data_IF_071161104511
#
_entry.id   IF_071161104511
#
_cell.length_a   1.000
_cell.length_b   1.000
_cell.length_c   1.000
_cell.angle_alpha   90.00
_cell.angle_beta   90.00
_cell.angle_gamma   90.00
#
_symmetry.space_group_name_H-M   'P 1'
#
loop_
_entity.id
_entity.type
_entity.pdbx_description
1 polymer ?
#
# COMPACT_ATOMS: atom_id res chain seq x y z
N UNK A 1 8.84 -32.36 -1.15
CA UNK A 1 9.50 -31.43 0.36
C UNK A 1 11.04 -31.57 -0.22
N UNK A 2 12.18 -30.89 0.33
CA UNK A 2 13.22 -30.63 0.13
C UNK A 2 13.99 -30.17 1.83
N UNK A 3 14.36 -30.94 2.35
CA UNK A 3 15.18 -30.36 3.53
C UNK A 3 16.37 -30.39 3.58
N UNK A 4 17.16 -29.03 3.91
CA UNK A 4 18.39 -28.54 3.73
C UNK A 4 19.79 -28.55 5.42
N UNK A 5 20.34 -29.11 5.33
CA UNK A 5 21.05 -29.13 6.59
C UNK A 5 21.66 -27.46 7.06
N UNK A 6 21.62 -27.02 7.91
CA UNK A 6 22.36 -25.60 8.17
C UNK A 6 23.48 -25.61 8.23
N UNK A 7 24.28 -25.14 7.55
CA UNK A 7 26.02 -25.12 8.04
C UNK A 7 26.35 -24.55 9.05
N UNK A 8 27.40 -25.13 9.86
CA UNK A 8 28.04 -24.74 10.99
C UNK A 8 28.30 -23.03 11.15
N UNK A 9 28.33 -22.82 10.16
CA UNK A 9 28.74 -20.97 9.78
C UNK A 9 27.94 -20.24 9.58
N UNK A 10 26.11 -20.57 9.62
CA UNK A 10 25.10 -19.72 10.05
C UNK A 10 24.33 -19.85 11.41
N UNK A 11 24.01 -19.18 12.05
CA UNK A 11 23.24 -19.08 12.93
C UNK A 11 21.87 -19.48 13.13
N UNK A 12 20.86 -20.01 13.65
CA UNK A 12 19.48 -20.50 13.68
C UNK A 12 18.99 -19.05 13.42
N UNK A 13 17.76 -19.45 12.78
CA UNK A 13 17.14 -18.05 12.29
C UNK A 13 17.18 -17.07 11.30
N UNK A 14 17.04 -16.08 11.39
CA UNK A 14 16.97 -15.16 10.33
C UNK A 14 18.43 -15.01 9.95
N UNK A 15 19.75 -15.32 10.73
CA UNK A 15 20.76 -15.34 9.28
C UNK A 15 20.68 -16.73 8.55
N UNK A 16 20.11 -17.95 8.83
CA UNK A 16 20.13 -18.74 8.18
C UNK A 16 19.03 -18.79 7.04
N UNK A 17 18.25 -18.35 7.55
CA UNK A 17 16.98 -17.51 6.75
C UNK A 17 17.58 -16.57 5.64
N UNK A 18 18.33 -15.73 5.63
CA UNK A 18 18.90 -15.16 4.50
C UNK A 18 19.67 -16.04 3.56
N UNK A 19 20.30 -16.78 4.19
CA UNK A 19 21.03 -17.80 2.96
C UNK A 19 20.17 -18.51 2.00
N UNK A 20 18.71 -18.66 2.77
CA UNK A 20 17.84 -19.69 2.08
C UNK A 20 16.73 -18.82 1.29
N UNK A 21 16.80 -17.58 1.25
CA UNK A 21 16.27 -16.44 0.63
C UNK A 21 17.36 -16.60 -0.37
N UNK A 22 18.60 -16.25 -0.46
CA UNK A 22 19.92 -16.15 -1.89
C UNK A 22 19.14 -17.49 -2.58
N UNK A 23 19.75 -18.82 -1.91
CA UNK A 23 19.27 -19.93 -2.67
C UNK A 23 17.90 -20.13 -3.43
N UNK A 24 16.40 -19.84 -2.53
CA UNK A 24 15.75 -19.86 -3.18
C UNK A 24 15.53 -18.70 -4.61
N UNK A 25 16.06 -17.56 -4.44
CA UNK A 25 15.92 -16.46 -5.57
C UNK A 25 16.42 -17.28 -6.60
N UNK A 26 17.83 -17.48 -6.56
CA UNK A 26 19.00 -18.25 -7.40
C UNK A 26 18.28 -18.99 -8.57
N UNK A 27 17.36 -20.03 -7.69
CA UNK A 27 16.69 -21.25 -7.86
C UNK A 27 15.04 -20.59 -8.69
N UNK A 28 14.48 -19.75 -8.14
CA UNK A 28 13.71 -19.04 -9.54
C UNK A 28 13.93 -18.44 -10.55
N UNK A 29 15.60 -17.74 -10.00
CA UNK A 29 15.47 -17.43 -11.69
C UNK A 29 16.75 -18.08 -13.03
N UNK A 30 16.45 -19.27 -12.18
CA UNK A 30 17.24 -20.50 -13.01
C UNK A 30 16.10 -20.45 -13.63
N UNK A 31 15.08 -20.75 -13.92
CA UNK A 31 13.89 -21.29 -14.43
C UNK A 31 12.38 -20.39 -14.54
N UNK A 32 11.98 -20.05 -15.35
CA UNK A 32 10.76 -19.47 -15.66
C UNK A 32 9.82 -20.43 -15.29
N UNK A 33 9.58 -21.51 -15.22
CA UNK A 33 8.48 -22.48 -15.01
C UNK A 33 7.78 -22.80 -13.48
N UNK A 34 9.35 -22.42 -12.49
CA UNK A 34 9.98 -22.78 -11.29
C UNK A 34 9.40 -21.54 -10.16
N UNK A 35 8.38 -21.96 -9.27
CA UNK A 35 8.11 -21.65 -8.16
C UNK A 35 8.36 -21.93 -6.42
N UNK A 36 9.08 -21.93 -6.06
CA UNK A 36 9.30 -22.07 -4.48
C UNK A 36 8.35 -21.61 -3.81
N UNK A 37 7.19 -22.51 -3.04
CA UNK A 37 6.11 -22.10 -2.55
C UNK A 37 6.53 -21.55 -1.13
N UNK A 38 7.95 -22.01 -0.04
CA UNK A 38 8.42 -21.55 0.48
C UNK A 38 9.83 -22.45 0.80
N UNK A 39 10.95 -21.63 1.28
CA UNK A 39 11.85 -22.03 2.08
C UNK A 39 12.25 -20.94 3.15
N UNK A 40 12.31 -21.82 4.05
CA UNK A 40 12.77 -21.38 5.76
C UNK A 40 12.80 -22.27 6.62
N UNK A 41 13.56 -21.70 7.72
CA UNK A 41 14.07 -22.48 8.92
C UNK A 41 12.81 -22.90 9.77
N UNK A 42 11.73 -21.73 10.12
CA UNK A 42 10.86 -21.13 10.85
C UNK A 42 9.41 -21.69 10.42
N UNK A 43 8.90 -21.31 9.27
CA UNK A 43 7.73 -21.48 8.50
C UNK A 43 7.62 -22.70 7.37
N UNK A 44 6.58 -23.13 6.80
CA UNK A 44 6.43 -23.69 6.10
C UNK A 44 4.61 -23.39 5.25
N UNK A 45 4.77 -23.34 4.38
CA UNK A 45 3.80 -22.82 3.59
C UNK A 45 2.99 -23.90 2.90
N UNK A 46 1.54 -24.75 2.95
CA UNK A 46 0.84 -25.21 2.43
C UNK A 46 -0.19 -24.34 1.51
N UNK A 47 0.08 -24.56 0.44
CA UNK A 47 -1.36 -24.03 -0.90
C UNK A 47 -1.30 -24.52 -2.04
N UNK A 48 -2.22 -24.17 -2.72
CA UNK A 48 -2.76 -24.69 -4.39
C UNK A 48 -3.83 -24.51 -4.28
N UNK A 49 -5.04 -24.79 -5.42
CA UNK A 49 -5.73 -25.00 -5.93
C UNK A 49 -6.82 -25.63 -5.44
N UNK A 50 -7.20 -26.08 -3.94
CA UNK A 50 -8.25 -26.74 -3.57
C UNK A 50 -9.45 -26.44 -2.47
N UNK A 51 -10.25 -27.17 -3.19
CA UNK A 51 -11.62 -26.29 -1.93
C UNK A 51 -10.85 -26.52 -0.42
N UNK A 52 -11.59 -26.23 0.41
CA UNK A 52 -11.11 -25.93 1.49
C UNK A 52 -10.45 -27.54 2.10
N UNK A 53 -11.77 -28.73 2.30
CA UNK A 53 -11.81 -29.73 2.93
C UNK A 53 -10.44 -30.59 1.86
N UNK A 54 -10.09 -30.37 1.17
CA UNK A 54 -9.05 -30.92 -0.01
C UNK A 54 -8.30 -30.63 0.86
N UNK A 55 -7.37 -29.68 1.20
CA UNK A 55 -6.11 -28.82 1.61
C UNK A 55 -5.30 -30.47 2.57
N UNK A 56 -5.95 -30.84 3.43
CA UNK A 56 -5.61 -31.51 4.22
C UNK A 56 -5.85 -33.34 4.11
N UNK A 57 -6.51 -33.40 2.70
CA UNK A 57 -6.40 -34.64 1.90
C UNK A 57 -4.87 -34.74 1.45
N UNK A 58 -4.61 -33.46 0.56
CA UNK A 58 -3.85 -33.30 -0.07
C UNK A 58 -2.25 -33.34 0.72
N UNK A 59 -2.37 -32.74 1.36
CA UNK A 59 -0.73 -32.70 2.33
C UNK A 59 -0.66 -33.25 3.43
N UNK A 60 -0.57 -34.78 3.54
CA UNK A 60 -0.68 -36.11 4.52
C UNK A 60 -0.06 -35.37 5.80
N UNK A 61 1.07 -33.97 5.71
CA UNK A 61 1.24 -33.67 7.19
C UNK A 61 0.65 -33.38 7.94
N UNK A 62 -0.32 -32.72 7.54
CA UNK A 62 -1.60 -32.15 8.12
C UNK A 62 -2.68 -32.84 8.70
N UNK A 63 -2.59 -34.34 8.36
CA UNK A 63 -3.16 -35.42 9.24
C UNK A 63 -2.26 -35.99 10.51
N UNK A 64 -1.41 -35.89 10.30
CA UNK A 64 -0.40 -36.22 11.70
C UNK A 64 -0.25 -35.37 12.77
N UNK A 65 -0.89 -36.32 13.74
CA UNK A 65 -1.61 -35.48 15.24
C UNK A 65 0.09 -35.13 15.73
N UNK A 66 1.17 -35.38 15.61
CA UNK A 66 2.30 -34.99 15.81
C UNK A 66 2.85 -33.29 15.42
N UNK A 67 2.28 -32.82 13.98
CA UNK A 67 2.33 -31.74 13.52
C UNK A 67 1.53 -30.83 14.24
N UNK A 68 2.75 -30.25 15.41
CA UNK A 68 1.65 -29.06 16.34
C UNK A 68 2.69 -27.59 15.52
N UNK A 69 1.49 -26.19 15.47
CA UNK A 69 2.45 -25.31 15.69
C UNK A 69 1.26 -24.11 16.35
N UNK A 70 2.58 -23.41 16.96
CA UNK A 70 1.74 -22.04 17.60
C UNK A 70 1.05 -21.02 16.61
N UNK A 71 1.70 -20.74 15.44
CA UNK A 71 0.72 -19.99 14.72
C UNK A 71 0.37 -20.93 13.58
N UNK A 72 -1.01 -20.61 13.25
CA UNK A 72 -1.71 -20.75 12.13
C UNK A 72 -1.79 -19.82 11.18
N UNK A 73 -1.39 -19.51 10.26
CA UNK A 73 -2.39 -18.02 9.07
C UNK A 73 -2.76 -19.12 7.72
N UNK A 74 -4.25 -18.58 7.66
CA UNK A 74 -5.41 -18.94 6.78
C UNK A 74 -5.53 -18.36 6.10
N UNK A 75 -6.16 -18.82 4.48
CA UNK A 75 -7.06 -17.71 3.54
C UNK A 75 -7.56 -19.01 2.42
N UNK A 76 -8.63 -18.38 2.68
CA UNK A 76 -9.70 -19.52 1.80
C UNK A 76 -9.82 -19.32 0.17
N UNK A 77 -9.17 -18.27 -0.24
CA UNK A 77 -9.98 -17.32 -1.34
C UNK A 77 -8.82 -16.48 -2.40
N UNK A 78 -8.72 -16.99 -3.51
CA UNK A 78 -7.89 -16.26 -4.28
C UNK A 78 -8.48 -14.08 -4.75
N UNK A 79 -7.22 -13.94 -4.98
CA UNK A 79 -8.06 -12.59 -5.43
C UNK A 79 -8.56 -12.07 -6.64
N UNK A 80 -9.74 -11.11 -6.37
CA UNK A 80 -10.63 -11.84 -7.06
C UNK A 80 -10.28 -10.56 -9.11
N UNK A 81 -9.08 -10.04 -8.94
CA UNK A 81 -8.83 -10.06 -9.91
C UNK A 81 -7.42 -10.76 -11.00
N UNK A 82 -7.37 -11.50 -10.24
CA UNK A 82 -6.22 -12.64 -11.11
C UNK A 82 -6.62 -14.11 -11.70
N UNK A 83 -5.91 -14.09 -12.61
CA UNK A 83 -6.63 -15.93 -12.73
C UNK A 83 -5.59 -16.55 -11.83
N UNK A 84 -6.62 -17.54 -11.32
CA UNK A 84 -6.26 -18.18 -10.35
C UNK A 84 -4.83 -19.42 -10.65
N UNK A 85 -4.04 -19.47 -10.08
CA UNK A 85 -3.33 -20.54 -10.14
C UNK A 85 -2.56 -20.90 -8.42
N UNK A 86 -1.33 -21.63 -8.91
CA UNK A 86 -1.34 -22.83 -7.48
C UNK A 86 -0.10 -21.56 -7.09
N UNK A 87 1.14 -20.65 -7.52
CA UNK A 87 1.69 -19.70 -7.26
C UNK A 87 1.00 -18.40 -6.70
N UNK A 88 -0.37 -17.90 -7.12
CA UNK A 88 -0.99 -17.03 -6.56
C UNK A 88 -2.19 -17.36 -5.34
N UNK A 89 -2.45 -18.67 -5.32
CA UNK A 89 -3.05 -19.15 -4.04
C UNK A 89 -2.28 -18.33 -2.73
N UNK A 90 -3.13 -18.06 -1.44
CA UNK A 90 -2.82 -17.74 -0.21
C UNK A 90 -2.46 -19.09 0.43
N UNK A 91 -1.97 -19.02 1.50
CA UNK A 91 -1.14 -17.87 2.15
C UNK A 91 0.02 -17.26 1.59
N UNK A 92 1.15 -16.26 1.45
CA UNK A 92 2.00 -15.81 0.70
C UNK A 92 2.48 -16.61 2.00
N UNK A 93 4.52 -16.37 1.78
CA UNK A 93 5.76 -16.69 2.31
C UNK A 93 5.50 -16.13 4.01
N UNK A 94 5.04 -14.51 3.90
CA UNK A 94 5.29 -13.84 5.31
C UNK A 94 3.80 -13.85 5.85
N UNK A 95 3.06 -13.19 4.50
CA UNK A 95 1.39 -12.79 4.85
C UNK A 95 0.47 -13.36 4.32
N UNK A 96 -0.78 -13.16 4.48
CA UNK A 96 -1.84 -13.20 3.90
C UNK A 96 -2.82 -12.25 4.26
N UNK A 97 -3.61 -11.51 2.66
CA UNK A 97 -4.05 -10.39 2.37
C UNK A 97 -5.37 -10.42 2.23
N UNK A 98 -6.46 -9.72 2.78
CA UNK A 98 -7.65 -9.35 2.43
C UNK A 98 -8.00 -8.33 1.77
N UNK A 99 -7.82 -7.95 0.68
CA UNK A 99 -8.12 -6.38 0.05
C UNK A 99 -7.30 -6.76 -1.34
N UNK A 100 -6.87 -5.24 -1.72
CA UNK A 100 -6.34 -5.10 -3.08
C UNK A 100 -5.55 -3.62 -3.02
N UNK A 101 -4.15 -3.79 -3.72
CA UNK A 101 -3.07 -2.79 -3.04
C UNK A 101 -3.26 -1.95 -4.66
N UNK A 102 -3.83 -0.91 -4.27
CA UNK A 102 -4.39 -0.12 -5.99
C UNK A 102 -3.35 1.02 -6.03
N UNK A 103 -2.23 1.00 -5.68
CA UNK A 103 -0.99 1.83 -5.94
C UNK A 103 0.31 0.76 -6.31
N UNK A 104 0.00 -0.66 -6.71
CA UNK A 104 0.71 -1.50 -6.94
C UNK A 104 1.78 -1.14 -8.05
N UNK A 105 1.17 -0.98 -8.82
CA UNK A 105 2.32 -0.94 -10.28
C UNK A 105 3.54 0.29 -9.79
N UNK A 106 3.09 1.35 -9.54
CA UNK A 106 3.51 2.38 -8.96
C UNK A 106 5.11 2.22 -8.27
N UNK A 107 4.50 1.46 -6.92
CA UNK A 107 5.39 1.05 -5.83
C UNK A 107 6.40 0.04 -6.63
N UNK A 108 5.58 -0.93 -7.61
CA UNK A 108 6.57 -1.93 -7.95
C UNK A 108 7.75 -1.53 -9.00
N UNK A 109 7.34 -0.20 -9.61
CA UNK A 109 8.49 0.44 -10.54
C UNK A 109 9.23 1.38 -10.17
N UNK A 110 8.81 2.04 -8.79
CA UNK A 110 9.89 2.55 -7.93
C UNK A 110 11.15 1.90 -6.91
N UNK A 111 10.19 0.32 -6.97
CA UNK A 111 11.05 -0.21 -6.20
C UNK A 111 12.69 -0.64 -6.79
N UNK A 112 12.12 -1.24 -8.08
CA UNK A 112 12.73 -1.41 -9.51
C UNK A 112 13.59 -0.60 -9.54
N UNK A 113 13.52 1.17 -9.47
CA UNK A 113 14.06 2.19 -10.18
C UNK A 113 15.25 2.25 -8.88
N UNK A 114 15.13 1.70 -7.55
CA UNK A 114 15.86 1.98 -6.32
C UNK A 114 16.47 0.73 -6.18
N UNK A 115 16.81 -0.28 -6.66
CA UNK A 115 17.53 -1.29 -6.87
C UNK A 115 19.05 -0.84 -7.16
N UNK A 116 19.56 -0.12 -8.07
CA UNK A 116 20.44 0.32 -8.31
C UNK A 116 21.42 1.15 -7.77
N UNK A 117 20.80 1.52 -6.69
CA UNK A 117 21.33 2.24 -5.32
C UNK A 117 21.45 1.46 -3.84
N UNK A 118 20.81 -0.07 -3.89
CA UNK A 118 20.82 -0.51 -3.01
C UNK A 118 22.43 -1.20 -2.76
N UNK A 119 22.60 -1.10 -1.48
CA UNK A 119 23.45 -2.20 -0.55
C UNK A 119 22.37 -2.91 1.00
N UNK A 120 22.66 -4.31 0.89
CA UNK A 120 22.60 -5.06 1.85
C UNK A 120 23.57 -5.61 2.74
N UNK A 121 24.33 -5.21 3.52
CA UNK A 121 25.26 -5.93 4.87
C UNK A 121 25.20 -6.65 5.39
N UNK A 122 23.91 -7.28 5.14
CA UNK A 122 23.80 -8.54 6.05
C UNK A 122 23.39 -9.60 4.87
N UNK A 123 23.12 -9.35 3.43
CA UNK A 123 23.31 -10.41 2.20
C UNK A 123 24.59 -10.72 2.15
N UNK A 124 25.57 -10.19 2.36
CA UNK A 124 27.40 -10.15 2.77
C UNK A 124 27.83 -9.67 1.22
N UNK A 125 26.61 -9.30 0.39
CA UNK A 125 27.23 -9.05 -1.24
C UNK A 125 26.69 -9.72 -2.01
N UNK A 126 26.17 -10.25 -1.66
CA UNK A 126 24.95 -11.37 -2.37
C UNK A 126 23.30 -10.87 -2.88
N UNK A 127 23.42 -9.49 -2.90
CA UNK A 127 22.27 -8.56 -2.75
C UNK A 127 21.85 -8.64 -4.68
N UNK A 128 22.71 -8.70 -4.96
CA UNK A 128 22.68 -9.16 -6.87
C UNK A 128 21.61 -10.38 -7.10
N UNK A 129 21.92 -11.71 -6.62
CA UNK A 129 21.44 -12.72 -6.30
C UNK A 129 19.99 -12.76 -6.26
N UNK A 130 19.55 -11.79 -5.32
CA UNK A 130 18.12 -11.18 -5.10
C UNK A 130 16.81 -10.09 -5.77
N UNK A 131 17.72 -9.65 -6.59
CA UNK A 131 17.28 -8.87 -7.14
C UNK A 131 16.65 -9.56 -8.45
N UNK A 132 15.35 -8.87 -9.06
CA UNK A 132 14.51 -8.08 -8.74
C UNK A 132 13.66 -8.41 -7.46
N UNK A 133 13.39 -7.59 -6.33
CA UNK A 133 13.36 -7.77 -5.24
C UNK A 133 11.65 -8.21 -5.26
N UNK A 134 11.14 -8.04 -6.38
CA UNK A 134 9.51 -7.90 -6.74
C UNK A 134 9.54 -8.68 -7.77
N UNK A 135 8.48 -9.86 -7.52
CA UNK A 135 8.12 -10.39 -9.26
C UNK A 135 6.62 -10.07 -9.57
N UNK A 136 6.73 -9.17 -10.35
CA UNK A 136 5.60 -8.60 -11.25
C UNK A 136 5.00 -9.34 -11.75
N UNK A 137 5.27 -10.75 -11.77
CA UNK A 137 4.17 -11.49 -12.50
C UNK A 137 3.35 -12.24 -11.26
N UNK A 138 3.39 -11.84 -10.35
CA UNK A 138 2.60 -12.23 -8.80
C UNK A 138 1.30 -11.51 -8.55
N UNK A 139 0.52 -12.00 -7.92
CA UNK A 139 -0.65 -10.98 -7.97
C UNK A 139 -0.27 -9.88 -6.93
N UNK A 140 -0.85 -8.66 -6.28
CA UNK A 140 -0.59 -7.40 -5.33
C UNK A 140 -0.11 -8.03 -4.07
N UNK A 141 -0.72 -8.82 -3.34
CA UNK A 141 -0.22 -9.53 -2.30
C UNK A 141 0.85 -10.12 -2.69
N UNK A 142 0.87 -11.05 -3.52
CA UNK A 142 2.76 -11.72 -3.64
C UNK A 142 3.27 -10.61 -3.91
N UNK A 143 3.55 -9.43 -4.39
CA UNK A 143 4.29 -8.26 -4.42
C UNK A 143 4.62 -7.85 -3.20
N UNK A 144 3.62 -7.43 -2.26
CA UNK A 144 3.52 -6.88 -1.89
C UNK A 144 4.54 -8.17 -0.25
N UNK A 145 4.13 -9.50 -0.67
CA UNK A 145 5.11 -10.23 0.48
C UNK A 145 6.11 -10.37 0.21
N UNK A 146 6.70 -10.00 -1.34
CA UNK A 146 8.10 -10.14 -1.78
C UNK A 146 8.98 -8.66 -1.01
N UNK A 147 7.88 -7.77 -1.01
CA UNK A 147 8.74 -6.53 -0.81
C UNK A 147 8.98 -6.74 1.22
N UNK A 148 7.82 -6.94 1.70
CA UNK A 148 7.86 -7.47 3.48
C UNK A 148 9.20 -8.17 3.93
N UNK A 149 9.23 -9.79 3.14
CA UNK A 149 10.44 -10.50 3.17
C UNK A 149 11.28 -9.41 2.61
N UNK A 150 11.70 -9.06 1.66
CA UNK A 150 12.88 -8.75 1.11
C UNK A 150 13.32 -7.07 2.19
N UNK A 151 12.25 -6.21 3.41
CA UNK A 151 12.97 -5.64 3.91
C UNK A 151 13.13 -6.40 5.31
N UNK A 152 12.71 -7.28 5.52
CA UNK A 152 12.96 -8.30 6.81
C UNK A 152 14.16 -8.85 6.65
N UNK A 153 14.29 -9.65 5.40
CA UNK A 153 15.93 -10.43 5.34
C UNK A 153 16.89 -9.66 5.15
N UNK A 154 16.59 -8.18 4.74
CA UNK A 154 17.74 -6.92 4.50
C UNK A 154 17.96 -6.14 5.38
N UNK A 155 17.17 -6.28 7.04
CA UNK A 155 17.91 -6.25 8.15
C UNK A 155 16.82 -5.24 9.10
N UNK A 156 15.52 -5.01 8.26
CA UNK A 156 14.44 -4.83 9.32
C UNK A 156 13.81 -5.49 9.66
N UNK A 157 13.50 -4.97 11.23
CA UNK A 157 11.88 -5.64 12.20
C UNK A 157 11.01 -6.13 11.38
N UNK A 158 10.63 -7.29 11.20
CA UNK A 158 9.16 -7.16 10.37
C UNK A 158 7.91 -6.35 10.73
N UNK A 159 7.54 -5.73 11.96
CA UNK A 159 6.85 -4.46 12.37
C UNK A 159 7.47 -3.78 11.88
N UNK A 160 8.35 -3.17 12.00
CA UNK A 160 8.87 -1.88 11.10
C UNK A 160 8.69 -2.06 9.23
N UNK A 161 9.12 -2.80 8.59
CA UNK A 161 8.54 -3.13 7.47
C UNK A 161 7.28 -3.14 7.58
N UNK A 162 6.48 -3.79 8.00
CA UNK A 162 4.74 -3.40 8.24
C UNK A 162 4.87 -1.75 8.06
N UNK A 163 4.98 -1.31 8.85
CA UNK A 163 4.63 0.15 9.63
C UNK A 163 5.39 0.90 8.57
N UNK A 164 5.95 0.87 7.48
CA UNK A 164 6.76 1.79 6.37
C UNK A 164 6.01 1.45 5.20
N UNK A 165 5.42 0.39 5.03
CA UNK A 165 4.74 -0.28 3.71
C UNK A 165 3.50 0.15 3.77
N UNK A 166 2.66 0.14 4.98
CA UNK A 166 1.23 0.30 5.89
C UNK A 166 0.98 1.42 6.27
N UNK A 167 1.29 2.57 5.88
CA UNK A 167 1.62 4.06 7.04
C UNK A 167 0.11 4.13 7.25
N UNK A 168 -0.05 4.39 9.21
CA UNK A 168 -1.19 4.90 9.32
C UNK A 168 -1.10 6.75 8.87
N UNK A 169 -2.41 7.24 8.65
CA UNK A 169 -2.13 8.50 8.67
C UNK A 169 -1.50 9.62 9.55
N UNK A 170 -0.92 9.79 9.33
CA UNK A 170 -0.01 10.86 9.94
C UNK A 170 0.44 12.34 9.36
N UNK A 171 0.52 12.75 8.51
CA UNK A 171 0.70 14.28 7.93
C UNK A 171 -0.60 15.24 8.66
N UNK A 172 -1.47 14.84 8.48
CA UNK A 172 -2.88 16.04 9.09
C UNK A 172 -3.19 15.27 10.44
N UNK A 173 -2.57 14.84 10.97
CA UNK A 173 -3.36 14.20 12.31
C UNK A 173 -1.90 14.94 13.28
N UNK A 174 -3.05 15.71 14.02
CA UNK A 174 -2.37 16.60 14.83
C UNK A 174 -2.28 15.87 16.05
N UNK A 175 -3.12 14.73 16.47
CA UNK A 175 -2.49 14.08 18.25
C UNK A 175 -1.92 13.10 17.96
N UNK A 176 -1.08 12.92 16.49
CA UNK A 176 0.31 12.25 16.43
C UNK A 176 1.45 12.39 17.34
N UNK A 177 2.06 11.40 18.02
CA UNK A 177 3.51 11.40 19.06
C UNK A 177 4.05 11.91 17.97
N UNK A 178 4.84 13.42 18.27
CA UNK A 178 6.41 13.83 17.47
C UNK A 178 7.25 12.71 17.06
N UNK A 179 7.73 11.99 17.74
CA UNK A 179 8.88 10.85 17.35
C UNK A 179 8.09 9.89 16.12
N UNK A 180 7.34 9.71 16.45
CA UNK A 180 5.89 8.81 15.45
C UNK A 180 5.81 9.43 14.25
N UNK A 181 5.74 10.88 14.11
CA UNK A 181 5.55 11.27 13.16
C UNK A 181 6.52 11.95 12.04
N UNK A 182 7.61 11.80 13.27
CA UNK A 182 9.42 12.25 12.61
C UNK A 182 9.34 10.97 11.67
N UNK A 183 9.26 9.84 12.31
CA UNK A 183 9.40 7.88 11.50
C UNK A 183 8.80 8.10 10.42
N UNK A 184 7.47 8.57 10.50
CA UNK A 184 6.44 8.56 9.30
C UNK A 184 7.22 9.36 8.29
N UNK A 185 7.52 10.31 8.48
CA UNK A 185 8.12 11.79 7.54
C UNK A 185 9.44 11.40 7.09
N UNK A 186 10.41 10.26 7.70
CA UNK A 186 11.51 10.11 7.42
C UNK A 186 11.58 9.14 6.36
N UNK A 187 10.82 8.08 6.95
CA UNK A 187 10.51 6.84 5.76
C UNK A 187 9.49 7.03 4.69
N UNK A 188 8.79 8.25 4.51
CA UNK A 188 7.60 8.59 3.32
C UNK A 188 9.15 9.49 2.58
N UNK A 189 10.41 9.88 2.70
CA UNK A 189 11.42 10.19 2.11
C UNK A 189 12.03 9.12 0.97
N UNK A 190 11.92 7.49 1.66
CA UNK A 190 12.67 6.63 0.70
C UNK A 190 11.57 5.46 0.34
N UNK A 191 10.54 5.23 0.72
CA UNK A 191 9.49 4.84 -0.14
C UNK A 191 7.86 5.20 0.02
N UNK A 192 7.48 4.94 -0.69
CA UNK A 192 6.08 5.52 -0.68
C UNK A 192 5.12 4.10 -0.18
N UNK A 193 4.03 4.62 0.37
CA UNK A 193 2.99 3.99 1.24
C UNK A 193 2.13 2.80 -0.11
N UNK A 194 1.75 1.45 0.47
CA UNK A 194 1.32 0.63 -0.73
C UNK A 194 -0.13 0.92 0.31
N UNK A 195 -0.74 1.05 -0.84
CA UNK A 195 -2.04 1.70 -0.69
C UNK A 195 -3.36 0.93 -1.40
N UNK A 196 -4.46 0.98 -0.57
CA UNK A 196 -5.68 0.08 -0.94
C UNK A 196 -6.28 -0.55 0.23
N UNK A 197 -7.56 -1.25 -0.20
CA UNK A 197 -8.15 -2.06 1.20
C UNK A 197 -7.29 -2.82 1.84
N UNK A 198 -7.27 -2.82 2.68
CA UNK A 198 -6.53 -3.96 3.52
C UNK A 198 -6.35 -4.72 4.63
N UNK A 199 -6.63 -5.61 4.59
CA UNK A 199 -6.57 -6.77 6.10
C UNK A 199 -5.06 -7.67 5.88
N UNK A 200 -4.04 -7.28 6.23
CA UNK A 200 -2.82 -8.17 6.41
C UNK A 200 -2.33 -8.41 7.93
N UNK A 201 -2.89 -9.88 7.54
CA UNK A 201 -1.87 -10.86 8.94
C UNK A 201 -0.47 -11.27 8.60
N UNK A 202 0.32 -11.08 9.13
CA UNK A 202 1.76 -11.55 8.72
C UNK A 202 2.70 -12.45 9.89
N UNK A 203 3.34 -12.99 9.89
CA UNK A 203 4.03 -13.75 10.38
C UNK A 203 6.13 -13.76 10.08
N UNK A 204 6.77 -14.28 10.81
CA UNK A 204 7.81 -14.16 10.68
C UNK A 204 8.33 -16.00 11.27
N UNK A 205 7.31 -16.18 11.57
CA UNK A 205 7.59 -18.19 12.46
C UNK A 205 7.83 -17.84 14.19
N UNK A 206 7.78 -16.40 14.51
CA UNK A 206 7.98 -16.06 16.25
C UNK A 206 7.16 -15.12 16.07
N UNK A 207 7.06 -13.62 15.60
CA UNK A 207 5.96 -12.85 15.84
C UNK A 207 4.76 -12.97 14.72
N UNK A 208 3.62 -12.96 15.05
CA UNK A 208 2.54 -12.86 14.20
C UNK A 208 1.73 -11.61 14.96
N UNK A 209 1.02 -10.94 13.48
CA UNK A 209 0.62 -9.73 13.49
C UNK A 209 -0.31 -9.15 12.91
N UNK A 210 -1.00 -8.46 12.83
CA UNK A 210 -1.96 -7.85 11.73
C UNK A 210 -2.43 -6.18 12.13
N UNK A 211 -2.47 -5.66 10.80
CA UNK A 211 -2.83 -4.33 10.34
C UNK A 211 -3.81 -4.34 9.52
N UNK A 212 -4.77 -3.27 9.36
CA UNK A 212 -5.45 -2.68 9.11
C UNK A 212 -4.63 -1.87 7.80
N UNK A 213 -5.57 -1.31 6.64
CA UNK A 213 -5.21 -0.13 5.90
C UNK A 213 -5.44 1.19 6.73
N UNK A 214 -5.31 2.65 5.84
CA UNK A 214 -5.19 3.71 7.30
C UNK A 214 -6.37 4.05 6.95
N UNK A 215 -7.47 3.56 6.15
CA UNK A 215 -8.76 3.96 5.74
C UNK A 215 -9.56 3.11 6.76
N UNK A 216 -8.77 1.68 7.21
CA UNK A 216 -10.03 0.64 7.46
C UNK A 216 -11.11 0.38 6.60
N UNK A 217 -10.91 0.45 5.56
CA UNK A 217 -11.49 -0.22 4.70
C UNK A 217 -12.02 -1.63 5.18
N UNK A 218 -11.34 -2.46 5.55
CA UNK A 218 -11.45 -3.52 5.31
C UNK A 218 -11.66 -3.62 6.89
N UNK A 219 -12.40 -4.73 7.20
CA UNK A 219 -12.67 -5.08 8.93
C UNK A 219 -11.37 -6.07 9.66
N UNK A 220 -11.34 -6.06 10.37
CA UNK A 220 -10.85 -7.07 11.22
C UNK A 220 -11.13 -6.89 12.55
N UNK A 221 -11.26 -8.54 13.30
CA UNK A 221 -11.93 -8.58 14.78
C UNK A 221 -10.53 -9.60 15.30
N UNK A 222 -10.07 -9.92 16.66
CA UNK A 222 -9.60 -10.85 17.45
C UNK A 222 -10.28 -11.25 18.36
N UNK A 223 -10.04 -12.02 18.91
CA UNK A 223 -10.63 -12.84 19.73
C UNK A 223 -9.34 -13.32 21.03
N UNK A 224 -9.48 -13.13 22.10
CA UNK A 224 -8.90 -14.16 23.01
C UNK A 224 -9.55 -15.16 23.79
N UNK A 225 -9.44 -16.33 23.90
CA UNK A 225 -9.80 -17.17 24.52
C UNK A 225 -9.05 -17.27 26.19
N UNK A 226 -9.88 -17.83 27.04
CA UNK A 226 -9.61 -18.37 28.31
C UNK A 226 -8.19 -19.42 28.64
N UNK A 227 -7.85 -20.14 27.16
CA UNK A 227 -6.74 -21.03 26.94
C UNK A 227 -6.10 -20.46 26.68
N UNK A 228 -5.54 -19.40 26.63
CA UNK A 228 -4.66 -18.06 26.17
C UNK A 228 -4.14 -18.31 24.24
N UNK A 229 -5.67 -18.51 23.68
CA UNK A 229 -5.66 -18.41 22.21
C UNK A 229 -6.02 -16.97 21.60
N UNK A 230 -5.49 -16.77 20.42
CA UNK A 230 -5.94 -15.57 20.08
C UNK A 230 -6.41 -15.96 18.02
N UNK A 231 -7.07 -15.85 17.68
CA UNK A 231 -7.62 -15.54 16.86
C UNK A 231 -8.03 -14.55 15.96
N UNK A 232 -7.81 -14.16 15.24
CA UNK A 232 -7.98 -13.12 14.52
C UNK A 232 -8.44 -13.40 12.76
N UNK A 233 -9.98 -12.80 12.64
CA UNK A 233 -10.06 -13.18 11.32
C UNK A 233 -11.34 -11.65 10.91
N UNK A 234 -11.12 -11.54 9.08
CA UNK A 234 -12.07 -10.82 8.83
C UNK A 234 -13.41 -10.69 8.79
N UNK A 235 -14.05 -12.32 8.83
CA UNK A 235 -15.49 -12.45 9.48
C UNK A 235 -15.68 -12.57 10.61
N UNK A 236 -17.20 -12.41 11.03
CA UNK A 236 -17.60 -12.52 12.64
C UNK A 236 -17.79 -14.24 13.25
N UNK A 237 -17.05 -14.58 13.95
CA UNK A 237 -17.01 -15.75 14.94
C UNK A 237 -17.39 -15.86 15.72
N UNK A 238 -17.93 -16.64 17.12
CA UNK A 238 -18.31 -16.43 18.23
C UNK A 238 -17.50 -16.99 19.61
N UNK A 239 -17.14 -16.06 20.27
CA UNK A 239 -16.17 -16.62 21.17
C UNK A 239 -16.02 -15.35 22.43
N UNK A 240 -15.75 -15.31 23.13
CA UNK A 240 -16.18 -14.79 24.77
C UNK A 240 -15.25 -13.46 24.72
N UNK A 241 -14.26 -13.04 24.37
CA UNK A 241 -14.00 -11.23 24.81
C UNK A 241 -13.53 -10.92 22.96
N UNK A 242 -14.23 -10.36 22.53
CA UNK A 242 -13.51 -9.48 21.34
C UNK A 242 -13.35 -7.96 21.22
N UNK A 243 -12.30 -8.04 20.19
CA UNK A 243 -11.69 -6.59 20.07
C UNK A 243 -12.09 -6.35 18.86
N UNK A 244 -12.06 -4.75 18.27
CA UNK A 244 -11.86 -4.95 16.65
C UNK A 244 -10.41 -4.56 16.83
N UNK A 245 -9.51 -5.08 15.59
CA UNK A 245 -8.51 -4.19 15.35
C UNK A 245 -9.02 -2.79 14.27
N UNK A 246 -8.08 -1.66 14.71
CA UNK A 246 -8.56 -0.30 14.32
C UNK A 246 -7.68 0.02 13.05
N UNK A 247 -8.59 1.13 12.16
CA UNK A 247 -7.23 1.80 11.31
C UNK A 247 -6.44 1.89 11.48
N UNK A 248 -5.11 1.47 10.51
CA UNK A 248 -3.77 2.02 10.99
C UNK A 248 -2.96 1.66 12.47
N UNK A 249 -4.06 0.98 12.81
CA UNK A 249 -3.43 0.12 14.06
C UNK A 249 -3.01 -1.37 13.63
N UNK A 250 -1.75 -1.57 14.29
CA UNK A 250 -0.88 -3.07 14.54
C UNK A 250 -1.55 -4.08 15.60
N UNK A 251 -1.42 -4.79 15.72
CA UNK A 251 -1.70 -6.11 16.75
C UNK A 251 -1.15 -6.92 16.33
N UNK A 252 0.12 -7.25 18.10
CA UNK A 252 1.23 -7.67 17.46
C UNK A 252 1.38 -8.65 18.34
N UNK A 253 2.15 -10.12 18.61
CA UNK A 253 2.16 -11.28 19.24
C UNK A 253 3.68 -11.70 19.00
N UNK A 254 4.60 -11.58 20.42
CA UNK A 254 5.71 -12.75 20.36
C UNK A 254 5.37 -13.96 21.05
N UNK A 255 5.45 -15.02 20.61
CA UNK A 255 4.78 -16.95 20.27
C UNK A 255 5.96 -16.83 21.94
N UNK A 256 7.20 -16.43 21.48
CA UNK A 256 8.40 -16.94 21.82
C UNK A 256 7.85 -16.40 23.92
N UNK A 257 7.50 -15.35 23.98
CA UNK A 257 7.24 -14.73 24.66
C UNK A 257 6.06 -14.71 25.61
N UNK A 258 4.94 -15.12 24.67
CA UNK A 258 4.03 -15.32 25.36
C UNK A 258 2.85 -14.00 25.80
N UNK A 259 3.70 -13.18 25.18
CA UNK A 259 3.08 -11.84 25.04
C UNK A 259 2.12 -10.86 24.18
N UNK A 260 1.43 -10.39 24.23
CA UNK A 260 0.38 -9.13 23.02
C UNK A 260 1.65 -8.31 23.36
N UNK A 261 2.43 -7.45 22.48
CA UNK A 261 2.37 -6.17 22.51
C UNK A 261 1.74 -5.08 21.75
N UNK A 262 1.43 -3.70 22.36
CA UNK A 262 0.38 -3.03 22.21
C UNK A 262 0.90 -2.17 20.42
N UNK A 263 -0.32 -1.44 20.05
CA UNK A 263 0.33 -0.59 18.81
C UNK A 263 1.24 0.29 19.71
N UNK A 264 0.89 1.03 21.16
CA UNK A 264 1.77 1.94 21.32
C UNK A 264 3.05 1.33 21.64
N UNK A 265 3.34 0.17 21.97
CA UNK A 265 4.75 -0.35 22.25
C UNK A 265 5.53 -0.37 21.22
N UNK A 266 5.38 -1.31 20.26
CA UNK A 266 5.44 -1.17 19.01
C UNK A 266 5.91 -0.30 18.26
N UNK A 267 4.67 1.22 18.17
CA UNK A 267 5.56 2.36 17.51
C UNK A 267 6.50 3.54 18.25
N UNK A 268 6.09 3.04 19.36
CA UNK A 268 7.22 3.89 20.52
C UNK A 268 8.51 3.67 20.45
N UNK A 269 8.99 1.96 20.28
CA UNK A 269 9.69 1.83 19.85
C UNK A 269 10.49 1.78 18.71
N UNK A 270 9.88 1.33 17.68
CA UNK A 270 10.69 1.83 16.28
C UNK A 270 10.59 3.01 15.81
N UNK A 271 9.55 4.45 16.55
CA UNK A 271 10.01 5.80 16.41
C UNK A 271 11.53 6.54 17.14
N UNK A 272 11.70 5.74 18.54
CA UNK A 272 13.29 5.82 19.19
C UNK A 272 14.24 5.24 18.38
N UNK A 273 14.08 4.15 17.57
CA UNK A 273 15.37 3.33 17.09
C UNK A 273 16.36 4.62 16.93
N UNK A 274 16.09 5.47 16.34
CA UNK A 274 16.93 6.48 15.45
C UNK A 274 16.22 7.78 15.95
N UNK A 275 17.35 8.85 15.71
CA UNK A 275 17.13 10.24 15.79
C UNK A 275 16.48 10.75 14.44
N UNK A 276 14.84 10.27 14.16
CA UNK A 276 14.20 10.56 12.88
C UNK A 276 14.14 12.28 12.63
N UNK A 277 13.81 12.77 13.53
CA UNK A 277 13.30 14.50 13.46
C UNK A 277 14.45 15.27 13.55
N UNK A 278 15.83 14.91 13.68
CA UNK A 278 16.84 15.69 13.35
C UNK A 278 17.60 15.25 12.40
N UNK A 279 17.21 14.21 11.52
CA UNK A 279 17.18 13.91 10.39
C UNK A 279 16.57 14.48 9.28
N UNK A 280 15.11 14.50 9.18
CA UNK A 280 14.32 15.37 8.30
C UNK A 280 14.48 16.56 8.15
N UNK A 281 14.73 17.14 9.82
CA UNK A 281 15.22 18.46 9.89
C UNK A 281 16.46 19.08 9.05
N UNK A 282 17.49 18.47 9.33
CA UNK A 282 18.99 18.42 8.88
C UNK A 282 18.80 18.67 7.50
N UNK A 283 17.97 18.10 6.39
CA UNK A 283 17.71 17.41 4.94
C UNK A 283 16.69 17.50 4.03
N UNK A 284 15.44 17.44 4.85
CA UNK A 284 14.27 18.01 3.85
C UNK A 284 14.36 19.37 3.68
N UNK A 285 14.23 19.38 2.57
CA UNK A 285 13.87 20.93 2.23
C UNK A 285 12.56 21.39 1.95
N UNK A 286 11.47 21.71 2.36
CA UNK A 286 10.09 22.87 1.86
C UNK A 286 10.21 23.58 0.90
N UNK A 287 9.90 22.95 -0.25
CA UNK A 287 9.88 24.32 -1.97
C UNK A 287 8.89 25.68 -1.42
N UNK A 288 8.12 24.82 -0.14
CA UNK A 288 7.21 25.91 -0.14
C UNK A 288 7.49 27.32 0.38
N UNK A 289 8.89 27.04 2.02
CA UNK A 289 9.72 27.77 2.84
C UNK A 289 10.82 28.58 1.33
N UNK A 290 11.35 28.03 0.57
CA UNK A 290 12.36 28.58 -0.20
C UNK A 290 11.60 29.98 -0.45
N UNK A 291 12.64 31.03 -0.03
CA UNK A 291 13.18 32.26 -0.80
C UNK A 291 12.81 32.58 -2.12
N UNK A 292 11.59 33.27 -2.26
CA UNK A 292 11.58 33.56 -3.87
C UNK A 292 12.60 34.19 -4.22
N UNK A 293 13.03 33.79 -5.58
CA UNK A 293 14.03 34.56 -5.93
C UNK A 293 13.26 35.75 -7.09
N UNK A 294 12.98 36.91 -6.22
CA UNK A 294 12.61 38.42 -7.04
C UNK A 294 13.33 38.98 -8.02
N UNK A 295 14.53 38.32 -7.68
CA UNK A 295 15.65 39.38 -8.63
C UNK A 295 15.48 38.98 -10.32
N UNK A 296 15.48 37.80 -10.37
CA UNK A 296 15.20 36.77 -12.11
C UNK A 296 13.50 37.21 -11.95
N UNK A 297 13.17 38.07 -12.88
CA UNK A 297 11.92 37.86 -13.93
C UNK A 297 12.69 36.44 -14.77
N UNK A 298 11.52 35.61 -14.07
CA UNK A 298 11.53 33.70 -14.74
C UNK A 298 10.81 34.31 -15.97
N UNK A 299 11.66 33.81 -17.02
CA UNK A 299 11.06 33.49 -18.62
C UNK A 299 9.38 33.29 -17.96
N UNK A 300 8.69 33.88 -18.53
CA UNK A 300 7.03 33.90 -19.17
C UNK A 300 6.96 32.67 -19.62
N UNK A 301 5.91 31.75 -19.37
CA UNK A 301 5.36 30.65 -20.35
C UNK A 301 5.59 30.76 -21.50
N UNK A 302 5.01 31.96 -22.25
CA UNK A 302 5.10 31.97 -23.30
C UNK A 302 7.35 32.52 -23.87
N UNK A 303 7.79 32.56 -23.09
CA UNK A 303 9.09 32.97 -23.10
C UNK A 303 9.88 31.28 -23.04
N UNK A 304 9.24 29.99 -22.23
CA UNK A 304 9.92 29.14 -22.19
C UNK A 304 9.07 27.96 -23.36
N UNK A 305 8.28 28.08 -24.32
CA UNK A 305 7.39 27.91 -24.95
C UNK A 305 8.13 28.08 -26.10
N UNK A 306 8.31 29.09 -26.32
CA UNK A 306 9.38 29.76 -27.75
C UNK A 306 10.89 29.31 -27.52
N UNK A 307 11.57 29.14 -25.95
CA UNK A 307 12.95 28.71 -26.28
C UNK A 307 12.53 26.93 -26.30
N UNK A 308 11.43 26.35 -25.88
CA UNK A 308 11.25 24.52 -26.62
C UNK A 308 10.96 25.11 -28.06
N UNK A 309 10.16 25.13 -28.66
CA UNK A 309 10.51 25.58 -30.37
C UNK A 309 11.73 25.75 -30.85
N UNK A 310 12.36 26.49 -30.69
CA UNK A 310 13.79 27.12 -30.96
C UNK A 310 14.58 25.68 -30.81
N UNK A 311 14.65 24.84 -29.55
CA UNK A 311 15.68 23.91 -29.36
C UNK A 311 15.08 22.70 -30.16
N UNK A 312 13.85 22.35 -30.54
CA UNK A 312 13.18 21.25 -31.17
C UNK A 312 13.55 21.31 -32.51
N UNK A 313 13.96 21.95 -33.35
CA UNK A 313 14.59 22.10 -34.90
C UNK A 313 15.37 20.77 -35.07
N UNK A 314 15.46 19.65 -34.67
CA UNK A 314 16.13 18.00 -35.05
C UNK A 314 16.16 17.33 -34.18
N UNK A 315 14.83 17.07 -33.72
CA UNK A 315 14.61 15.97 -32.75
C UNK A 315 13.12 15.15 -32.85
N UNK A 316 12.84 14.10 -33.54
CA UNK A 316 11.25 13.55 -33.89
C UNK A 316 10.62 13.58 -32.69
N UNK A 317 11.34 13.17 -31.36
CA UNK A 317 10.69 12.96 -30.51
C UNK A 317 10.64 14.48 -29.87
N UNK A 318 11.57 15.12 -29.56
CA UNK A 318 10.89 16.67 -29.18
C UNK A 318 9.76 17.07 -29.88
N UNK A 319 10.01 16.84 -31.33
CA UNK A 319 8.30 17.60 -31.81
C UNK A 319 7.73 16.79 -31.78
N UNK A 320 7.06 15.52 -31.39
CA UNK A 320 5.86 15.16 -30.72
C UNK A 320 5.36 15.55 -29.27
N UNK A 321 6.34 15.39 -28.55
CA UNK A 321 5.99 16.28 -27.22
C UNK A 321 5.64 17.47 -27.31
N UNK A 322 6.57 18.94 -28.67
CA UNK A 322 5.88 20.06 -28.46
C UNK A 322 4.53 19.95 -29.08
N UNK A 323 4.35 18.89 -30.35
CA UNK A 323 2.82 19.02 -30.74
C UNK A 323 1.47 18.71 -30.04
N UNK A 324 2.07 18.04 -28.74
CA UNK A 324 1.12 17.65 -28.04
C UNK A 324 0.91 18.58 -26.91
N UNK A 325 2.00 19.67 -26.81
CA UNK A 325 1.86 20.30 -25.97
C UNK A 325 1.46 22.05 -26.70
N UNK A 326 1.28 21.93 -27.80
CA UNK A 326 0.72 23.08 -28.67
C UNK A 326 -1.01 22.67 -28.46
N UNK A 327 -1.44 21.45 -28.77
CA UNK A 327 -2.89 21.08 -28.47
C UNK A 327 -3.20 21.51 -27.61
N UNK A 328 -2.53 21.05 -26.33
CA UNK A 328 -3.11 22.14 -24.87
C UNK A 328 -3.08 23.02 -24.86
N UNK A 329 -1.56 23.63 -24.90
CA UNK A 329 -1.94 25.34 -25.47
C UNK A 329 -3.02 25.86 -26.35
N UNK A 330 -3.41 25.57 -26.95
CA UNK A 330 -4.57 25.74 -28.17
C UNK A 330 -6.10 24.84 -27.18
N UNK A 331 -5.89 24.09 -26.69
CA UNK A 331 -7.15 23.62 -25.66
C UNK A 331 -7.32 24.68 -24.38
N UNK A 332 -6.23 25.48 -24.16
CA UNK A 332 -6.36 26.32 -22.99
C UNK A 332 -6.66 28.04 -23.57
N UNK A 333 -5.83 27.89 -23.96
CA UNK A 333 -5.44 29.50 -24.50
C UNK A 333 -6.59 30.18 -25.59
N UNK A 334 -6.79 29.24 -26.53
CA UNK A 334 -7.86 29.81 -27.42
C UNK A 334 -9.47 29.65 -26.92
N UNK A 335 -9.84 29.59 -26.15
CA UNK A 335 -11.23 29.58 -25.01
C UNK A 335 -12.24 30.86 -25.30
N UNK A 336 -10.97 31.75 -25.16
CA UNK A 336 -11.82 33.54 -25.29
C UNK A 336 -12.57 33.88 -26.41
N UNK A 337 -12.19 33.32 -27.36
CA UNK A 337 -12.85 33.44 -28.86
C UNK A 337 -13.54 32.38 -29.61
N UNK A 338 -14.02 32.00 -28.93
CA UNK A 338 -14.60 30.46 -29.64
C UNK A 338 -16.46 31.43 -29.60
N UNK A 339 -17.11 31.77 -30.45
CA UNK A 339 -18.26 32.33 -30.81
C UNK A 339 -19.29 30.53 -30.85
N UNK A 340 -19.11 29.79 -29.55
CA UNK A 340 -19.77 28.70 -28.58
C UNK A 340 -21.35 28.96 -28.76
N UNK A 341 -21.82 28.56 -29.87
CA UNK A 341 -23.23 28.90 -30.26
C UNK A 341 -24.05 28.13 -29.22
N UNK A 342 -23.23 26.99 -28.02
CA UNK A 342 -23.87 25.91 -27.37
C UNK A 342 -24.39 26.62 -26.16
N UNK A 343 -25.66 26.65 -25.69
CA UNK A 343 -26.08 27.21 -24.36
C UNK A 343 -24.89 26.10 -23.43
N UNK A 344 -24.83 27.70 -22.36
CA UNK A 344 -24.30 26.58 -21.07
C UNK A 344 -24.93 25.28 -20.48
N UNK A 345 -26.44 25.33 -20.56
CA UNK A 345 -26.90 24.25 -20.30
C UNK A 345 -26.89 22.95 -21.42
N UNK A 346 -26.86 23.14 -22.87
CA UNK A 346 -26.25 22.07 -23.20
C UNK A 346 -25.04 21.67 -23.59
N UNK A 347 -24.06 22.20 -22.91
CA UNK A 347 -22.67 21.83 -22.51
C UNK A 347 -22.80 20.82 -21.14
N UNK A 348 -23.44 21.42 -20.59
CA UNK A 348 -23.74 20.71 -18.77
C UNK A 348 -24.47 19.32 -19.04
N UNK A 349 -25.66 19.34 -20.28
CA UNK A 349 -25.71 18.15 -20.37
C UNK A 349 -24.82 16.90 -21.47
N UNK A 350 -24.36 17.92 -21.65
CA UNK A 350 -23.28 16.69 -22.87
C UNK A 350 -22.23 16.13 -22.48
N UNK A 351 -21.74 16.95 -21.64
CA UNK A 351 -20.82 16.17 -20.41
C UNK A 351 -21.61 15.16 -19.17
N UNK A 352 -23.16 15.00 -19.09
CA UNK A 352 -23.45 14.44 -17.62
C UNK A 352 -23.77 15.13 -16.88
N UNK A 353 -23.43 16.41 -16.63
CA UNK A 353 -24.25 16.94 -15.63
C UNK A 353 -25.84 16.80 -15.34
N UNK A 354 -26.13 16.59 -14.41
CA UNK A 354 -27.51 16.42 -13.73
C UNK A 354 -27.61 18.02 -13.15
N UNK A 355 -28.92 18.13 -12.64
CA UNK A 355 -29.26 19.70 -12.30
C UNK A 355 -29.05 19.41 -10.64
N UNK A 356 -28.87 17.85 -9.94
CA UNK A 356 -28.17 18.10 -9.06
C UNK A 356 -26.83 18.28 -8.43
N UNK A 357 -25.74 17.74 -9.43
CA UNK A 357 -24.08 17.88 -9.47
C UNK A 357 -24.28 18.97 -9.68
N UNK A 358 -24.90 20.11 -10.42
CA UNK A 358 -24.68 21.39 -10.41
C UNK A 358 -25.17 22.42 -9.42
N UNK A 359 -25.85 22.04 -8.91
CA UNK A 359 -26.90 23.24 -7.48
C UNK A 359 -26.26 22.86 -6.49
N UNK A 360 -26.20 21.37 -6.33
CA UNK A 360 -26.16 21.03 -4.85
C UNK A 360 -24.27 20.80 -4.74
N UNK A 361 -23.67 20.03 -5.59
CA UNK A 361 -22.26 19.88 -5.17
C UNK A 361 -21.18 21.04 -5.86
N UNK A 362 -21.58 20.98 -7.03
CA UNK A 362 -20.44 22.57 -7.58
C UNK A 362 -20.84 23.50 -7.21
N UNK A 363 -21.89 24.00 -7.21
CA UNK A 363 -22.09 25.43 -6.41
C UNK A 363 -21.93 25.71 -4.46
N UNK A 364 -22.11 24.59 -3.95
CA UNK A 364 -21.45 24.81 -2.91
C UNK A 364 -20.20 24.46 -2.64
N UNK A 365 -19.29 23.60 -3.78
CA UNK A 365 -17.66 24.18 -3.82
C UNK A 365 -17.63 25.48 -3.90
N UNK A 366 -18.25 26.02 -4.96
CA UNK A 366 -17.61 27.42 -5.55
C UNK A 366 -18.31 28.50 -4.01
N UNK A 367 -19.67 28.05 -3.50
CA UNK A 367 -19.82 29.19 -2.81
C UNK A 367 -18.93 29.08 -1.41
N UNK A 368 -18.85 27.77 -0.97
CA UNK A 368 -18.04 27.53 0.55
C UNK A 368 -16.82 27.66 0.78
N UNK A 369 -16.38 27.24 -1.02
CA UNK A 369 -14.86 26.42 -0.55
C UNK A 369 -14.28 25.23 -0.17
N UNK A 370 -15.76 24.32 0.08
CA UNK A 370 -15.78 23.27 0.90
C UNK A 370 -16.72 22.01 -0.14
N UNK A 371 -16.27 21.13 0.84
CA UNK A 371 -16.60 19.73 -0.53
C UNK A 371 -18.34 19.51 0.21
N UNK A 372 -19.26 19.39 -0.70
CA UNK A 372 -20.79 19.00 -0.27
C UNK A 372 -20.85 18.31 0.29
N UNK A 373 -21.01 17.76 1.60
CA UNK A 373 -21.29 16.45 2.59
C UNK A 373 -22.71 16.27 1.88
N UNK A 374 -22.61 14.87 1.64
CA UNK A 374 -23.99 14.06 0.77
C UNK A 374 -23.93 12.77 1.65
N UNK A 375 -25.00 11.75 1.53
CA UNK A 375 -25.68 11.15 2.30
C UNK A 375 -24.84 9.90 1.51
N UNK A 376 -24.18 9.29 2.24
CA UNK A 376 -22.96 8.19 1.74
C UNK A 376 -23.77 6.89 1.56
N UNK A 377 -25.40 6.42 1.92
CA UNK A 377 -26.31 5.25 1.53
C UNK A 377 -27.06 5.66 1.51
N UNK A 378 -28.21 4.53 0.84
CA UNK A 378 -29.62 4.82 1.01
C UNK A 378 -30.02 3.72 1.37
N UNK A 379 -30.71 3.63 2.95
CA UNK A 379 -31.63 2.20 3.04
C UNK A 379 -33.15 2.37 2.51
N UNK A 380 -32.98 2.39 1.06
CA UNK A 380 -34.40 1.97 0.36
C UNK A 380 -35.16 0.69 0.47
N UNK A 381 -36.25 0.97 1.15
CA UNK A 381 -36.79 -0.42 1.58
C UNK A 381 -36.97 -1.55 0.03
N UNK A 382 -36.99 -2.71 0.23
CA UNK A 382 -37.45 -3.98 -0.40
C UNK A 382 -38.18 -3.53 -1.53
N UNK A 383 -38.20 -3.79 -2.66
CA UNK A 383 -39.47 -3.41 -3.65
C UNK A 383 -40.51 -4.34 -3.27
N UNK A 384 -40.29 -5.21 -2.57
CA UNK A 384 -41.55 -6.37 -2.40
C UNK A 384 -42.60 -5.73 -1.19
N UNK A 385 -42.30 -4.51 -0.40
CA UNK A 385 -42.42 -3.97 0.31
C UNK A 385 -43.38 -3.07 -0.28
N UNK A 386 -42.92 -2.21 -1.53
CA UNK A 386 -43.87 -1.47 -1.76
C UNK A 386 -45.37 -1.87 -2.60
N UNK A 387 -45.81 -0.75 -2.46
CA UNK A 387 -47.67 -1.03 -2.91
C UNK A 387 -47.41 -0.32 -4.35
N UNK A 388 -46.15 0.79 -4.88
CA UNK A 388 -46.48 1.18 -5.45
C UNK A 388 -45.50 0.05 -6.66
N UNK A 389 -46.48 -0.13 -8.31
CA UNK A 389 -45.42 -1.18 -8.96
C UNK A 389 -43.70 -0.34 -9.31
N UNK A 390 -43.04 -1.18 -8.94
CA UNK A 390 -41.53 -0.90 -9.02
C UNK A 390 -41.23 -2.02 -10.50
N UNK A 391 -40.00 -1.26 -10.98
CA UNK A 391 -39.33 -1.65 -12.07
C UNK A 391 -38.80 -3.40 -11.64
N UNK A 392 -38.72 -3.92 -12.62
CA UNK A 392 -38.14 -5.43 -12.41
C UNK A 392 -37.05 -5.74 -11.52
N UNK A 393 -35.96 -4.85 -12.21
CA UNK A 393 -34.51 -4.84 -11.73
C UNK A 393 -34.55 -4.41 -9.90
N UNK A 394 -35.53 -3.74 -9.99
CA UNK A 394 -36.00 -3.44 -8.44
C UNK A 394 -36.30 -4.67 -7.04
N UNK A 395 -36.91 -5.61 -7.57
CA UNK A 395 -37.00 -7.08 -7.07
C UNK A 395 -35.84 -7.64 -6.43
N UNK A 396 -35.19 -7.49 -7.83
CA UNK A 396 -33.51 -8.89 -7.22
C UNK A 396 -32.71 -7.60 -7.00
N UNK A 397 -32.47 -6.29 -6.16
CA UNK A 397 -31.48 -5.74 -5.70
C UNK A 397 -31.32 -6.51 -4.27
N UNK A 398 -30.55 -6.73 -3.48
CA UNK A 398 -29.71 -7.50 -2.26
C UNK A 398 -29.26 -5.72 -1.67
N UNK A 399 -29.42 -5.98 -0.37
CA UNK A 399 -29.30 -5.27 0.25
C UNK A 399 -28.32 -5.44 1.53
N UNK A 400 -26.79 -5.54 1.09
CA UNK A 400 -26.25 -5.62 1.94
C UNK A 400 -26.46 -4.91 3.64
N UNK A 401 -26.39 -5.79 4.97
CA UNK A 401 -26.15 -4.58 6.32
C UNK A 401 -24.70 -3.87 6.65
N UNK A 402 -23.79 -4.11 5.29
CA UNK A 402 -22.72 -3.61 5.63
C UNK A 402 -21.69 -3.91 4.59
N UNK A 403 -21.40 -2.48 3.78
CA UNK A 403 -20.66 -2.01 2.30
C UNK A 403 -18.92 -2.39 3.05
N UNK A 404 -18.49 -3.66 1.78
CA UNK A 404 -16.88 -3.92 2.21
C UNK A 404 -16.48 -3.20 1.83
N UNK A 405 -16.32 -1.82 1.24
CA UNK A 405 -14.85 -0.42 1.13
C UNK A 405 -16.07 0.70 1.00
N UNK A 406 -16.36 0.94 2.59
CA UNK A 406 -17.50 2.39 2.46
C UNK A 406 -16.44 3.76 2.22
N UNK A 407 -17.57 4.65 1.32
CA UNK A 407 -16.64 5.66 1.28
C UNK A 407 -16.14 6.21 2.14
N UNK A 408 -15.17 7.13 1.90
CA UNK A 408 -14.69 7.78 2.73
C UNK A 408 -15.82 9.73 2.64
N UNK A 409 -15.88 10.01 3.84
CA UNK A 409 -16.60 11.53 3.74
C UNK A 409 -15.23 12.45 3.89
N UNK A 410 -15.92 13.62 3.75
CA UNK A 410 -15.02 14.90 3.60
C UNK A 410 -14.14 15.30 4.88
N UNK A 411 -14.92 14.94 6.03
CA UNK A 411 -13.81 14.91 7.36
C UNK A 411 -13.06 14.01 7.44
N UNK A 412 -13.09 12.94 7.48
CA UNK A 412 -12.07 11.82 7.24
C UNK A 412 -11.30 12.13 6.16
N UNK A 413 -11.56 12.24 4.75
CA UNK A 413 -10.73 12.65 3.76
C UNK A 413 -9.73 13.51 4.19
N UNK A 414 -9.77 14.38 5.01
CA UNK A 414 -8.49 15.73 5.48
C UNK A 414 -7.26 14.75 6.36
N UNK A 415 -7.80 13.79 6.78
CA UNK A 415 -6.72 13.09 8.10
C UNK A 415 -5.99 12.12 7.04
N UNK A 416 -6.53 11.68 6.22
CA UNK A 416 -6.14 10.14 5.62
C UNK A 416 -5.30 10.59 4.27
N UNK A 417 -5.59 11.66 3.65
CA UNK A 417 -5.55 11.82 2.20
C UNK A 417 -4.16 12.65 2.41
N UNK A 418 -3.55 12.56 1.58
CA UNK A 418 -2.19 13.76 1.07
C UNK A 418 -1.77 14.17 0.09
N UNK A 419 -1.80 15.35 -0.32
CA UNK A 419 -1.63 15.62 -1.44
C UNK A 419 0.29 16.50 -2.23
N UNK A 420 1.28 16.21 -0.62
CA UNK A 420 2.34 16.49 -0.91
C UNK A 420 3.43 15.19 -1.61
N UNK A 421 4.28 15.61 -2.25
CA UNK A 421 4.72 15.39 -3.50
C UNK A 421 6.71 15.27 -3.01
N UNK A 422 7.36 14.28 -3.17
CA UNK A 422 8.62 14.30 -2.79
C UNK A 422 9.44 14.39 -3.91
N UNK A 423 10.44 15.25 -4.48
CA UNK A 423 11.60 15.04 -5.02
C UNK A 423 13.08 14.96 -4.39
N UNK A 424 13.81 14.17 -5.64
CA UNK A 424 14.99 14.26 -5.00
C UNK A 424 15.49 12.92 -5.51
N UNK A 425 17.03 12.35 -5.56
CA UNK A 425 17.74 11.32 -5.89
C UNK A 425 17.43 10.00 -5.31
N UNK A 426 16.75 8.93 -5.63
CA UNK A 426 16.70 7.42 -4.44
C UNK A 426 17.84 7.64 -3.89
N UNK A 427 18.01 7.54 -2.54
CA UNK A 427 19.20 6.51 -1.83
C UNK A 427 19.16 5.17 -1.65
N UNK A 428 19.85 4.40 -1.14
CA UNK A 428 19.77 3.14 -0.41
C UNK A 428 18.80 3.09 0.70
N UNK A 429 17.45 2.77 0.09
CA UNK A 429 16.52 2.07 0.98
C UNK A 429 16.80 1.22 2.15
N UNK A 430 17.85 0.47 2.37
CA UNK A 430 18.25 -0.56 3.09
C UNK A 430 18.94 0.42 4.17
N UNK A 431 19.82 1.29 3.76
CA UNK A 431 20.67 2.44 5.03
C UNK A 431 19.92 2.97 5.48
N UNK A 432 20.74 3.29 6.67
CA UNK A 432 19.73 4.23 7.77
C UNK A 432 20.80 5.82 7.84
N UNK A 433 20.97 6.00 6.60
CA UNK A 433 21.78 6.99 6.56
C UNK A 433 21.15 8.04 6.44
N UNK A 434 21.62 9.85 7.27
CA UNK A 434 21.08 11.02 7.13
C UNK A 434 20.62 11.61 6.12
N UNK A 435 21.16 10.99 4.37
CA UNK A 435 21.30 11.54 3.32
C UNK A 435 20.18 10.93 2.69
N UNK A 436 19.22 9.97 3.10
CA UNK A 436 18.15 9.34 2.54
C UNK A 436 16.79 10.35 2.92
N UNK A 437 16.87 11.72 3.29
CA UNK A 437 16.03 12.43 3.16
C UNK A 437 16.27 13.95 2.61
N UNK A 438 17.54 13.64 2.03
CA UNK A 438 17.75 14.87 0.94
C UNK A 438 17.41 14.84 -0.16
N UNK A 439 15.82 15.78 0.30
CA UNK A 439 15.05 15.45 -0.66
C UNK A 439 14.26 17.01 -0.45
N UNK A 440 13.55 17.59 -1.52
CA UNK A 440 12.57 18.29 -1.68
C UNK A 440 11.09 17.49 -1.46
N UNK A 441 10.25 18.49 -0.43
CA UNK A 441 9.17 18.31 -0.64
C UNK A 441 7.82 19.27 -0.69
N UNK A 442 7.15 19.12 -1.70
CA UNK A 442 6.11 20.67 -1.79
C UNK A 442 4.64 19.62 -1.43
N UNK A 443 3.91 20.71 -0.94
CA UNK A 443 2.70 20.38 -0.37
C UNK A 443 1.77 20.10 -1.59
N UNK A 444 2.21 20.40 -2.88
CA UNK A 444 0.70 19.92 -3.81
C UNK A 444 1.95 19.34 -5.27
N UNK A 445 1.20 18.59 -5.89
CA UNK A 445 2.02 17.83 -7.08
C UNK A 445 1.28 19.15 -8.00
N UNK A 446 1.35 20.20 -8.10
CA UNK A 446 1.12 21.34 -8.82
C UNK A 446 1.78 22.28 -8.54
N UNK A 447 2.80 22.92 -9.55
CA UNK A 447 3.74 23.61 -9.40
C UNK A 447 2.99 24.64 -10.14
N UNK A 448 3.09 26.01 -9.02
CA UNK A 448 2.33 27.17 -9.75
C UNK A 448 3.92 27.93 -9.98
#
# INVERSE_FOLDING_TARGET
QAFIERPAKYEKGIDFDRRLYVVRRVFEQSSDDTYVVSLSSRTIVYKGMFLVGQLRLFFVDLQDEEFISAIAMVHSRFSTNTAPSWQRAHPNRFMVHNGEINTIRGNADKMRAREETMEAGCLKGELHKVLPAINTSGSDSAMLDNYLQFLHLSGFSLPRAVMITIPEPWENNADMDPAMKAFYEYHSCITEPWDGPAAVAFTDGRYVGATLDRNGLRPARYYLSSDDMIILSSEESTIIKKERLHPGKMLLIDTEKGKIISDEEIKKEEALHKPYAERVKKTLVELDKLPLNTDKKGDTWHDLVHKLKDNAKGNVNEHLLLKNFIVLENMFVNRENSDDKLSLLTRQKAFGYTWEDVNTTIKSIVEKADDPIGAMGADIPLAVLSEKPQLLYNYFKQLFAQVTNPPIDAIREQIVTSTYTIFGCEQNLLSSSELNCRKVRALSPILR
#
